data_IF_609512092176
#
_entry.id   IF_609512092176
#
_cell.length_a   1.000
_cell.length_b   1.000
_cell.length_c   1.000
_cell.angle_alpha   90.00
_cell.angle_beta   90.00
_cell.angle_gamma   90.00
#
_symmetry.space_group_name_H-M   'P 1'
#
loop_
_entity.id
_entity.type
_entity.pdbx_description
1 polymer ?
#
# COMPACT_ATOMS: atom_id res chain seq x y z
N UNK A 1 14.79 -35.76 10.15
CA UNK A 1 15.57 -35.05 10.64
C UNK A 1 15.08 -33.96 12.02
N UNK A 2 15.28 -33.97 13.12
CA UNK A 2 14.11 -33.51 14.16
C UNK A 2 14.46 -32.19 14.10
N UNK A 3 13.08 -31.49 14.46
CA UNK A 3 12.62 -30.19 14.03
C UNK A 3 13.51 -29.22 14.97
N UNK A 4 14.48 -29.59 16.20
CA UNK A 4 15.53 -28.87 16.96
C UNK A 4 16.72 -28.92 15.84
N UNK A 5 17.35 -29.89 15.02
CA UNK A 5 17.97 -29.51 13.82
C UNK A 5 17.76 -28.93 12.77
N UNK A 6 16.94 -28.81 12.76
CA UNK A 6 16.45 -27.46 11.39
C UNK A 6 16.65 -26.28 11.79
N UNK A 7 16.23 -26.27 12.75
CA UNK A 7 16.05 -24.81 13.90
C UNK A 7 17.08 -24.59 14.17
N UNK A 8 18.65 -25.33 14.75
CA UNK A 8 19.86 -25.09 14.96
C UNK A 8 20.73 -24.18 13.32
N UNK A 9 20.30 -25.14 12.47
CA UNK A 9 20.73 -25.07 11.11
C UNK A 9 20.43 -23.67 10.37
N UNK A 10 18.74 -23.69 11.03
CA UNK A 10 18.71 -21.89 10.28
C UNK A 10 19.24 -20.96 11.32
N UNK A 11 19.43 -21.03 12.54
CA UNK A 11 20.36 -20.16 13.04
C UNK A 11 21.72 -19.79 12.74
N UNK A 12 22.05 -20.91 12.41
CA UNK A 12 22.96 -20.64 11.96
C UNK A 12 23.63 -20.67 10.25
N UNK A 13 22.95 -20.70 9.68
CA UNK A 13 22.89 -20.10 8.04
C UNK A 13 22.48 -18.79 7.92
N UNK A 14 21.42 -18.14 8.70
CA UNK A 14 20.65 -16.73 9.38
C UNK A 14 21.47 -15.70 8.96
N UNK A 15 22.63 -15.55 9.52
CA UNK A 15 23.78 -14.46 9.76
C UNK A 15 24.84 -14.22 7.90
N UNK A 16 24.78 -15.31 7.44
CA UNK A 16 25.18 -15.75 6.22
C UNK A 16 24.85 -15.43 5.20
N UNK A 17 23.65 -15.34 5.05
CA UNK A 17 22.40 -14.94 4.06
C UNK A 17 22.62 -13.36 3.77
N UNK A 18 23.95 -12.91 4.12
CA UNK A 18 23.77 -11.12 3.41
C UNK A 18 23.67 -10.67 2.28
N UNK A 19 23.78 -9.64 1.77
CA UNK A 19 23.84 -8.26 0.41
C UNK A 19 25.08 -9.68 -0.18
N UNK A 20 26.08 -9.26 0.78
CA UNK A 20 27.45 -9.76 -0.22
C UNK A 20 27.24 -11.16 -0.58
N UNK A 21 26.71 -12.30 0.67
CA UNK A 21 27.08 -13.51 -0.29
C UNK A 21 25.91 -14.13 -1.40
N UNK A 22 24.77 -13.29 -0.98
CA UNK A 22 23.79 -13.24 -2.26
C UNK A 22 24.28 -12.56 -3.63
N UNK A 23 25.17 -11.56 -3.59
CA UNK A 23 25.80 -11.51 -4.85
C UNK A 23 27.13 -12.40 -5.49
N UNK A 24 28.00 -13.16 -4.21
CA UNK A 24 28.97 -14.14 -4.65
C UNK A 24 28.36 -15.21 -5.18
N UNK A 25 27.48 -15.79 -3.99
CA UNK A 25 26.87 -17.39 -4.23
C UNK A 25 25.23 -17.34 -4.37
N UNK A 26 24.78 -16.73 -5.85
CA UNK A 26 23.51 -16.67 -5.60
C UNK A 26 22.68 -18.22 -6.08
N UNK A 27 23.07 -19.18 -6.27
CA UNK A 27 23.04 -20.48 -6.47
C UNK A 27 22.94 -21.34 -5.32
N UNK A 28 24.11 -20.91 -5.03
CA UNK A 28 23.75 -21.53 -2.75
C UNK A 28 23.00 -20.80 -2.17
N UNK A 29 22.53 -19.72 -2.32
CA UNK A 29 21.45 -18.41 -1.71
C UNK A 29 20.08 -19.59 -2.16
N UNK A 30 19.77 -19.93 -3.31
CA UNK A 30 18.85 -20.23 -4.03
C UNK A 30 18.16 -21.42 -3.29
N UNK A 31 19.26 -22.47 -3.58
CA UNK A 31 19.03 -23.65 -2.89
C UNK A 31 18.71 -23.75 -1.53
N UNK A 32 19.52 -22.91 -0.96
CA UNK A 32 19.19 -22.69 0.78
C UNK A 32 18.21 -22.15 0.71
N UNK A 33 17.24 -20.94 0.69
CA UNK A 33 16.11 -20.15 0.72
C UNK A 33 14.99 -21.50 0.13
N UNK A 34 14.83 -21.96 -0.88
CA UNK A 34 14.46 -23.04 -1.61
C UNK A 34 14.42 -24.54 -0.57
N UNK A 35 15.11 -24.69 0.37
CA UNK A 35 15.13 -25.65 1.76
C UNK A 35 14.60 -25.63 3.18
N UNK A 36 14.58 -24.22 2.44
CA UNK A 36 13.52 -23.99 4.12
C UNK A 36 11.79 -24.23 3.78
N UNK A 37 11.18 -23.92 5.31
CA UNK A 37 9.33 -24.08 5.03
C UNK A 37 9.18 -22.34 4.44
N UNK A 38 7.77 -22.42 4.51
CA UNK A 38 7.53 -20.63 4.11
C UNK A 38 6.91 -20.01 5.14
N UNK A 39 7.23 -20.23 6.35
CA UNK A 39 7.46 -19.68 7.40
C UNK A 39 8.82 -19.08 7.72
N UNK A 40 9.99 -20.10 7.61
CA UNK A 40 11.20 -19.47 7.91
C UNK A 40 11.72 -18.72 6.83
N UNK A 41 11.38 -18.83 5.38
CA UNK A 41 11.42 -18.38 4.54
C UNK A 41 11.05 -16.52 5.22
N UNK A 42 9.80 -16.54 5.64
CA UNK A 42 9.04 -15.03 5.57
C UNK A 42 9.69 -14.34 6.83
N UNK A 43 10.22 -15.34 8.11
CA UNK A 43 11.15 -14.95 9.37
C UNK A 43 12.44 -13.97 8.49
N UNK A 44 12.81 -14.98 7.88
CA UNK A 44 13.98 -14.15 7.29
C UNK A 44 13.77 -12.63 6.30
N UNK A 45 12.99 -13.14 5.28
CA UNK A 45 12.70 -11.92 4.68
C UNK A 45 12.30 -10.70 5.91
N UNK A 46 10.89 -10.91 6.75
CA UNK A 46 10.53 -9.56 7.53
C UNK A 46 12.15 -9.15 8.40
N UNK A 47 13.59 -9.73 8.58
CA UNK A 47 14.70 -9.73 8.91
C UNK A 47 15.41 -8.50 8.34
N UNK A 48 15.13 -8.66 6.72
CA UNK A 48 15.92 -7.64 5.84
C UNK A 48 14.96 -6.58 5.67
N UNK A 49 15.48 -5.15 5.25
CA UNK A 49 14.90 -4.06 4.43
C UNK A 49 15.54 -3.78 3.20
N UNK A 50 14.42 -3.42 2.46
CA UNK A 50 14.71 -2.76 1.01
C UNK A 50 15.29 -3.85 -0.05
N UNK A 51 16.31 -3.35 -0.68
CA UNK A 51 16.68 -3.95 -1.86
C UNK A 51 17.41 -5.58 -1.20
N UNK A 52 17.58 -6.29 -0.39
CA UNK A 52 18.03 -7.50 0.63
C UNK A 52 16.56 -8.35 1.10
N UNK A 53 15.40 -7.38 1.20
CA UNK A 53 14.56 -8.17 1.14
C UNK A 53 13.84 -8.62 -0.01
N UNK A 54 13.65 -8.28 -1.07
CA UNK A 54 13.50 -7.97 -2.70
C UNK A 54 14.29 -9.12 -3.00
N UNK A 55 15.73 -8.90 -2.84
CA UNK A 55 16.34 -10.38 -3.85
C UNK A 55 15.97 -11.30 -2.91
N UNK A 56 15.96 -11.32 -1.29
CA UNK A 56 15.52 -12.79 -0.95
C UNK A 56 14.16 -13.63 -1.04
N UNK A 57 13.11 -12.57 -1.61
CA UNK A 57 11.96 -12.75 -2.07
C UNK A 57 11.72 -13.55 -3.12
N UNK A 58 12.94 -12.62 -4.25
CA UNK A 58 12.82 -13.37 -5.79
C UNK A 58 13.39 -14.48 -5.71
N UNK A 59 14.79 -15.01 -4.63
CA UNK A 59 15.31 -16.38 -4.84
C UNK A 59 14.25 -17.56 -4.13
N UNK A 60 12.92 -17.30 -4.00
CA UNK A 60 11.97 -18.07 -3.30
C UNK A 60 11.36 -18.72 -4.46
N UNK A 61 10.75 -19.89 -4.70
CA UNK A 61 10.38 -20.72 -6.02
C UNK A 61 8.49 -19.98 -5.38
N UNK A 62 8.71 -19.63 -3.79
CA UNK A 62 7.30 -18.93 -3.63
C UNK A 62 7.24 -17.85 -3.26
N UNK A 63 7.73 -17.04 -4.11
CA UNK A 63 7.88 -15.11 -4.24
C UNK A 63 6.81 -14.68 -3.69
N UNK A 64 5.84 -15.11 -4.67
CA UNK A 64 4.16 -14.58 -4.97
C UNK A 64 3.22 -14.69 -3.35
N UNK A 65 3.44 -16.00 -2.55
CA UNK A 65 3.26 -16.50 -1.64
C UNK A 65 3.73 -15.63 -0.30
N UNK A 66 5.07 -15.15 -0.24
CA UNK A 66 5.86 -14.54 0.55
C UNK A 66 5.67 -12.98 0.69
N UNK A 67 5.34 -12.18 -0.70
CA UNK A 67 4.75 -11.07 -1.09
C UNK A 67 3.43 -11.00 -0.09
N UNK A 68 2.78 -11.70 -0.81
CA UNK A 68 0.87 -11.94 -0.26
C UNK A 68 1.38 -11.40 1.67
N UNK A 69 2.08 -12.45 2.15
CA UNK A 69 2.10 -12.95 3.53
C UNK A 69 2.92 -11.67 4.22
N UNK A 70 3.35 -10.77 3.98
CA UNK A 70 3.99 -9.67 4.30
C UNK A 70 2.69 -8.61 4.63
N UNK A 71 2.82 -8.12 5.62
CA UNK A 71 2.18 -7.30 6.48
C UNK A 71 2.43 -5.96 5.69
N UNK A 72 0.91 -5.28 4.93
CA UNK A 72 0.88 -4.18 4.01
C UNK A 72 1.51 -3.25 4.56
N UNK A 73 2.46 -2.92 6.28
CA UNK A 73 3.20 -1.74 6.04
C UNK A 73 4.41 -2.17 5.69
N UNK A 74 4.96 -3.15 5.77
CA UNK A 74 6.13 -4.19 5.52
C UNK A 74 6.27 -3.73 4.25
N UNK A 75 5.42 -4.47 3.48
CA UNK A 75 5.61 -4.21 1.90
C UNK A 75 6.32 -2.52 0.93
N UNK A 76 4.70 -1.89 1.54
CA UNK A 76 4.97 -0.59 1.15
C UNK A 76 6.38 0.20 1.76
N UNK A 77 6.63 -0.06 3.27
CA UNK A 77 8.17 0.58 3.15
C UNK A 77 9.07 0.37 2.48
N UNK A 78 9.17 -1.16 2.02
CA UNK A 78 9.99 -2.25 1.47
C UNK A 78 9.76 -1.30 -0.48
N UNK A 79 9.02 -1.36 -0.63
CA UNK A 79 8.79 -0.68 -1.89
C UNK A 79 9.70 0.97 -2.11
N UNK A 80 8.99 1.89 -1.22
CA UNK A 80 9.88 2.95 -0.92
C UNK A 80 11.21 2.96 -0.45
N UNK A 81 11.74 2.00 0.28
CA UNK A 81 13.03 2.20 0.58
C UNK A 81 14.14 1.62 -0.75
N UNK A 82 13.42 1.01 -1.82
CA UNK A 82 14.14 0.56 -2.67
C UNK A 82 14.05 1.61 -3.93
N UNK A 83 12.51 2.45 -3.62
CA UNK A 83 12.38 3.10 -4.89
C UNK A 83 11.26 2.23 -6.03
N UNK A 84 9.91 3.08 -6.00
CA UNK A 84 8.71 2.42 -6.80
C UNK A 84 9.16 2.08 -8.27
N UNK A 85 10.16 2.20 -8.92
CA UNK A 85 10.33 1.79 -10.26
C UNK A 85 11.16 0.67 -10.29
N UNK A 86 11.91 0.61 -9.33
CA UNK A 86 12.77 -0.93 -8.62
C UNK A 86 11.85 -1.41 -8.53
N UNK A 87 10.95 -1.26 -7.75
CA UNK A 87 10.01 -2.15 -7.01
C UNK A 87 8.60 -2.48 -8.05
N UNK A 88 8.33 -3.18 -9.19
CA UNK A 88 7.78 -3.65 -10.02
C UNK A 88 7.93 -5.15 -9.59
N UNK A 89 8.80 -5.85 -9.79
CA UNK A 89 8.05 -7.48 -9.39
C UNK A 89 7.30 -7.71 -8.07
N UNK A 90 7.72 -6.98 -7.21
CA UNK A 90 6.62 -7.28 -5.83
C UNK A 90 5.21 -6.26 -5.92
N UNK A 91 5.06 -5.08 -6.52
CA UNK A 91 3.81 -4.84 -7.23
C UNK A 91 3.30 -5.77 -7.94
N UNK A 92 3.68 -6.54 -8.97
CA UNK A 92 3.19 -7.55 -9.81
C UNK A 92 2.49 -8.75 -9.08
N UNK A 93 3.27 -9.12 -7.92
CA UNK A 93 3.39 -10.49 -6.49
C UNK A 93 2.14 -9.55 -5.48
N UNK A 94 1.58 -8.61 -5.46
CA UNK A 94 0.77 -8.00 -4.42
C UNK A 94 -0.83 -8.08 -4.35
N UNK A 95 -1.33 -8.85 -3.24
CA UNK A 95 -2.57 -8.83 -3.17
C UNK A 95 -3.83 -7.64 -3.04
N UNK A 96 -5.05 -7.70 -3.35
CA UNK A 96 -5.72 -6.75 -3.46
C UNK A 96 -5.84 -5.52 -2.20
N UNK A 97 -5.50 -6.33 -1.01
CA UNK A 97 -5.90 -5.74 0.51
C UNK A 97 -4.39 -4.83 0.51
N UNK A 98 -3.01 -5.52 -0.02
CA UNK A 98 -2.01 -4.69 -0.43
C UNK A 98 -2.01 -3.40 -1.43
N UNK A 99 -2.20 -3.37 -2.49
CA UNK A 99 -2.62 -2.48 -2.94
C UNK A 99 -3.85 -1.76 -2.52
N UNK A 100 -4.68 -2.12 -2.22
CA UNK A 100 -5.51 -0.62 -1.56
C UNK A 100 -4.45 -0.02 -0.65
N UNK A 101 -4.30 -0.96 0.64
CA UNK A 101 -3.46 -0.24 1.82
C UNK A 101 -2.00 0.90 0.39
N UNK A 102 -1.49 0.32 -0.40
CA UNK A 102 -0.83 1.51 -1.21
C UNK A 102 -1.27 2.51 -1.55
N UNK A 103 -2.33 2.27 -2.26
CA UNK A 103 -3.07 3.62 -3.04
C UNK A 103 -3.99 4.21 -2.05
N UNK A 104 -4.49 3.96 -0.59
CA UNK A 104 -4.64 4.94 0.04
C UNK A 104 -3.69 5.62 0.93
N UNK A 105 -2.75 5.21 0.66
CA UNK A 105 -1.21 6.38 1.34
C UNK A 105 -1.09 7.05 -0.45
N UNK A 106 -0.59 6.94 -1.02
CA UNK A 106 -0.32 6.86 -2.60
C UNK A 106 -0.70 8.04 -3.27
N UNK A 107 -2.43 7.95 -3.59
CA UNK A 107 -3.32 8.44 -4.68
C UNK A 107 -3.44 10.06 -3.90
N UNK A 108 -3.32 9.81 -2.84
CA UNK A 108 -4.26 11.18 -2.26
C UNK A 108 -2.38 12.16 -1.88
N UNK A 109 -3.13 13.55 -2.05
CA UNK A 109 -2.50 14.79 -1.36
C UNK A 109 -3.41 14.93 0.01
N UNK A 110 -3.08 15.31 0.99
CA UNK A 110 -4.13 15.46 2.65
C UNK A 110 -5.33 14.44 2.00
N UNK A 111 -6.25 15.16 1.98
CA UNK A 111 -7.59 14.63 1.71
C UNK A 111 -8.51 14.68 0.20
N UNK A 112 -7.30 15.30 -0.87
CA UNK A 112 -7.74 15.57 -2.20
C UNK A 112 -6.90 14.60 -2.88
N UNK A 113 -7.96 13.41 -4.33
CA UNK A 113 -7.04 13.23 -4.83
C UNK A 113 -5.95 14.10 -5.76
N UNK A 114 -5.20 13.09 -6.10
CA UNK A 114 -3.79 13.97 -7.02
C UNK A 114 -3.72 12.97 -8.58
N UNK A 115 -3.83 13.25 -9.34
CA UNK A 115 -3.89 12.84 -10.81
C UNK A 115 -2.40 12.67 -10.82
N UNK A 116 -1.70 13.19 -10.36
CA UNK A 116 -0.20 12.87 -10.87
C UNK A 116 0.14 11.99 -10.19
N UNK A 117 -0.40 11.50 -9.02
CA UNK A 117 0.18 10.42 -8.31
C UNK A 117 -1.03 9.30 -8.41
N UNK A 118 -1.73 8.77 -8.54
CA UNK A 118 -2.83 7.68 -9.28
C UNK A 118 -2.24 7.59 -10.24
N UNK A 119 -2.11 8.11 -11.18
CA UNK A 119 -1.84 7.91 -12.84
C UNK A 119 -0.74 7.10 -12.92
N UNK A 120 0.41 7.92 -11.82
CA UNK A 120 1.79 7.57 -11.74
C UNK A 120 1.78 5.71 -11.59
N UNK A 121 0.96 5.81 -10.20
CA UNK A 121 0.86 4.28 -9.43
C UNK A 121 0.23 3.53 -10.06
N UNK A 122 -0.83 3.71 -11.21
CA UNK A 122 -2.13 2.87 -11.52
C UNK A 122 -0.58 2.43 -13.58
N UNK A 123 0.25 3.69 -13.38
CA UNK A 123 1.29 3.44 -14.80
C UNK A 123 2.23 2.24 -14.07
N UNK A 124 2.56 2.44 -12.76
CA UNK A 124 3.92 1.72 -12.15
C UNK A 124 3.18 -0.17 -12.32
N UNK A 125 1.49 0.19 -11.42
CA UNK A 125 1.24 -1.16 -11.55
C UNK A 125 0.88 -2.28 -13.31
N UNK A 126 0.45 -1.14 -13.88
CA UNK A 126 0.49 -1.79 -15.29
C UNK A 126 2.00 -2.13 -16.03
N UNK A 127 2.72 -1.47 -15.64
CA UNK A 127 4.27 -1.81 -16.38
C UNK A 127 4.67 -3.25 -15.13
N UNK A 128 4.36 -3.20 -13.74
CA UNK A 128 4.74 -4.60 -13.40
C UNK A 128 4.05 -5.89 -13.73
N UNK A 129 2.52 -5.25 -13.88
CA UNK A 129 1.58 -6.60 -14.38
C UNK A 129 0.19 -6.05 -14.97
N UNK A 130 0.12 -6.08 -16.06
CA UNK A 130 -1.65 -5.78 -16.82
C UNK A 130 -2.57 -6.13 -16.04
N UNK A 131 -2.33 -7.44 -15.71
CA UNK A 131 -3.80 -8.32 -15.60
C UNK A 131 -3.62 -8.01 -13.89
N UNK A 132 -2.75 -7.50 -12.99
CA UNK A 132 -2.81 -6.98 -11.68
C UNK A 132 -3.49 -5.39 -11.64
N UNK A 133 -3.32 -4.58 -12.88
CA UNK A 133 -3.87 -3.75 -13.20
C UNK A 133 -5.52 -3.83 -12.90
N UNK A 134 -5.83 -4.96 -14.03
CA UNK A 134 -7.21 -5.33 -14.64
C UNK A 134 -7.82 -5.66 -13.12
N UNK A 135 -7.39 -6.82 -12.65
CA UNK A 135 -7.84 -7.36 -11.26
C UNK A 135 -8.23 -5.98 -10.54
N UNK A 136 -7.36 -5.76 -9.67
CA UNK A 136 -7.69 -4.19 -8.80
C UNK A 136 -8.68 -3.46 -9.62
N UNK A 137 -9.06 -2.85 -11.42
CA UNK A 137 -9.88 -2.02 -11.80
C UNK A 137 -11.41 -2.79 -11.26
N UNK A 138 -11.09 -3.77 -11.89
CA UNK A 138 -12.69 -4.96 -10.97
C UNK A 138 -13.06 -4.52 -9.93
N UNK A 139 -12.43 -4.52 -8.71
CA UNK A 139 -12.26 -4.76 -7.64
C UNK A 139 -12.11 -3.51 -6.87
N UNK A 140 -12.04 -2.47 -7.89
CA UNK A 140 -11.79 -1.45 -6.88
C UNK A 140 -13.16 -0.50 -6.14
N UNK A 141 -12.89 0.37 -4.86
CA UNK A 141 -13.76 1.20 -4.35
C UNK A 141 -14.58 1.92 -5.60
N UNK A 142 -16.09 1.61 -5.78
CA UNK A 142 -16.78 2.59 -6.78
C UNK A 142 -17.17 3.82 -6.89
N UNK A 143 -16.27 4.53 -5.22
CA UNK A 143 -16.73 6.35 -5.41
C UNK A 143 -14.76 6.41 -5.68
N UNK A 144 -14.07 5.34 -5.42
CA UNK A 144 -12.78 6.32 -5.46
C UNK A 144 -12.35 5.40 -7.33
N UNK A 145 -12.95 4.94 -7.76
CA UNK A 145 -12.89 4.99 -8.99
C UNK A 145 -13.63 5.94 -9.97
N UNK A 146 -14.91 6.26 -9.51
CA UNK A 146 -15.56 7.52 -10.02
C UNK A 146 -14.99 9.04 -9.53
N UNK A 147 -14.62 8.85 -8.52
CA UNK A 147 -13.60 10.24 -8.14
C UNK A 147 -12.76 10.48 -9.08
N UNK A 148 -11.86 9.60 -9.52
CA UNK A 148 -10.63 9.07 -10.14
C UNK A 148 -10.89 9.35 -11.61
N UNK A 149 -12.21 9.15 -12.39
CA UNK A 149 -12.70 9.49 -13.60
C UNK A 149 -13.21 11.00 -13.67
N UNK A 150 -13.99 11.12 -13.04
CA UNK A 150 -14.01 13.02 -12.93
C UNK A 150 -12.73 13.63 -12.98
N UNK A 151 -11.90 13.43 -12.07
CA UNK A 151 -11.07 14.23 -12.67
C UNK A 151 -9.85 13.89 -13.86
N UNK A 152 -9.97 12.94 -14.16
CA UNK A 152 -9.58 12.71 -15.14
C UNK A 152 -10.11 12.59 -16.65
N UNK A 153 -11.41 12.68 -16.70
CA UNK A 153 -12.03 12.69 -17.87
C UNK A 153 -12.97 13.56 -17.98
N UNK A 154 -13.31 14.43 -19.07
CA UNK A 154 -14.57 14.94 -19.14
C UNK A 154 -15.47 13.76 -20.25
N UNK A 155 -16.81 13.61 -20.14
CA UNK A 155 -17.66 12.77 -20.72
C UNK A 155 -18.54 13.67 -21.60
N UNK A 156 -18.52 13.43 -22.75
CA UNK A 156 -19.46 14.66 -24.05
C UNK A 156 -20.81 12.56 -24.55
N UNK A 157 -21.72 13.04 -24.78
CA UNK A 157 -22.66 12.20 -25.46
C UNK A 157 -23.35 12.78 -26.59
N UNK A 158 -23.43 12.36 -27.71
CA UNK A 158 -24.18 13.12 -29.02
C UNK A 158 -25.54 12.84 -28.57
N UNK A 159 -26.21 14.36 -28.64
CA UNK A 159 -27.48 14.93 -28.39
C UNK A 159 -28.77 14.45 -30.04
N UNK A 160 -29.66 13.10 -29.56
CA UNK A 160 -30.02 13.06 -31.16
C UNK A 160 -30.64 14.42 -31.39
N UNK A 161 -31.42 15.23 -30.76
CA UNK A 161 -32.13 16.45 -31.27
C UNK A 161 -31.38 17.62 -31.68
N UNK A 162 -29.78 17.05 -31.58
CA UNK A 162 -29.11 18.35 -31.98
C UNK A 162 -27.34 17.75 -32.67
N UNK A 163 -27.55 16.57 -33.10
CA UNK A 163 -26.84 16.00 -34.28
C UNK A 163 -25.99 17.20 -34.40
N UNK A 164 -24.66 17.23 -34.66
CA UNK A 164 -23.73 18.20 -35.71
C UNK A 164 -23.68 19.75 -34.81
N UNK A 165 -24.15 19.98 -34.05
CA UNK A 165 -24.09 21.57 -33.28
C UNK A 165 -23.49 21.17 -31.90
N UNK A 166 -23.19 20.09 -31.45
CA UNK A 166 -22.75 19.61 -30.42
C UNK A 166 -20.75 21.06 -30.24
N UNK A 167 -20.73 21.81 -29.09
CA UNK A 167 -19.77 22.45 -28.91
C UNK A 167 -18.45 21.91 -28.87
N UNK A 168 -18.26 20.39 -28.49
CA UNK A 168 -16.86 19.71 -28.69
C UNK A 168 -16.90 19.28 -29.58
N UNK A 169 -17.67 19.11 -31.09
CA UNK A 169 -17.55 18.76 -32.47
C UNK A 169 -15.84 18.69 -32.87
N UNK A 170 -15.57 19.95 -32.70
CA UNK A 170 -14.26 20.39 -33.56
C UNK A 170 -12.70 20.51 -32.55
N UNK A 171 -13.40 19.57 -30.94
CA UNK A 171 -12.28 19.13 -30.45
C UNK A 171 -11.72 17.00 -30.92
N UNK A 172 -10.85 16.76 -30.93
CA UNK A 172 -10.30 15.47 -31.30
C UNK A 172 -10.58 14.74 -29.84
N UNK A 173 -11.77 14.31 -29.89
CA UNK A 173 -11.81 13.05 -28.42
C UNK A 173 -11.68 12.03 -28.69
N UNK A 174 -11.18 11.44 -27.46
CA UNK A 174 -11.09 9.72 -27.89
C UNK A 174 -12.74 9.03 -27.75
N UNK A 175 -12.84 7.71 -28.56
CA UNK A 175 -14.18 7.30 -28.41
C UNK A 175 -13.65 5.91 -28.92
N UNK A 176 -14.44 4.95 -28.13
CA UNK A 176 -14.26 3.42 -28.09
C UNK A 176 -15.76 3.01 -28.73
N UNK A 177 -16.79 4.20 -28.81
CA UNK A 177 -18.38 2.87 -29.28
C UNK A 177 -19.14 4.05 -29.92
N UNK A 178 -18.17 5.38 -30.14
CA UNK A 178 -19.17 5.93 -30.80
C UNK A 178 -20.56 7.22 -29.95
N UNK A 179 -20.57 6.50 -28.66
CA UNK A 179 -21.61 6.75 -27.62
C UNK A 179 -21.17 7.82 -26.76
N UNK A 180 -20.18 7.38 -25.98
CA UNK A 180 -19.16 8.50 -25.58
C UNK A 180 -17.94 8.70 -25.96
N UNK A 181 -17.73 9.93 -25.39
CA UNK A 181 -16.27 10.84 -26.35
C UNK A 181 -15.97 11.49 -25.31
N UNK A 182 -14.72 10.90 -25.18
CA UNK A 182 -13.77 11.85 -23.36
C UNK A 182 -12.69 12.82 -23.94
N UNK A 183 -12.73 13.55 -23.32
CA UNK A 183 -11.48 14.91 -23.71
C UNK A 183 -10.87 14.52 -21.83
N UNK A 184 -9.40 13.79 -22.13
CA UNK A 184 -9.08 13.68 -21.18
C UNK A 184 -8.36 15.13 -20.84
N UNK A 185 -8.37 15.32 -19.79
CA UNK A 185 -8.30 16.32 -18.61
C UNK A 185 -7.03 17.26 -19.02
N UNK A 186 -6.12 16.32 -18.42
CA UNK A 186 -4.40 16.44 -18.92
C UNK A 186 -3.65 15.49 -19.77
N UNK A 187 -3.67 16.09 -20.86
CA UNK A 187 -2.78 15.59 -21.91
C UNK A 187 -1.47 14.62 -21.37
N UNK A 188 -0.81 14.68 -20.72
CA UNK A 188 0.34 14.12 -19.89
C UNK A 188 0.04 12.54 -19.64
N UNK A 189 -0.96 12.28 -19.26
CA UNK A 189 -2.35 10.99 -19.03
C UNK A 189 -2.61 9.97 -19.75
N UNK A 190 -2.95 11.05 -20.28
CA UNK A 190 -3.97 10.26 -22.28
C UNK A 190 -3.73 9.01 -22.55
N UNK A 191 -2.53 8.41 -22.56
CA UNK A 191 -2.04 6.96 -22.45
C UNK A 191 -2.20 5.91 -21.70
N UNK A 192 -2.28 6.47 -20.48
CA UNK A 192 -2.71 5.60 -18.90
C UNK A 192 -4.21 5.47 -19.24
N UNK A 193 -4.76 6.88 -19.19
CA UNK A 193 -6.43 7.39 -19.10
C UNK A 193 -6.81 6.58 -20.19
N UNK A 194 -7.03 6.78 -21.43
CA UNK A 194 -7.79 5.58 -22.43
C UNK A 194 -7.42 4.17 -22.74
N UNK A 195 -6.26 3.63 -21.63
CA UNK A 195 -5.83 2.41 -21.54
C UNK A 195 -6.97 2.24 -20.36
N UNK A 196 -6.98 2.73 -18.92
CA UNK A 196 -8.02 2.46 -17.78
C UNK A 196 -9.16 2.40 -18.22
N UNK A 197 -9.98 3.32 -19.38
CA UNK A 197 -11.06 3.51 -19.83
C UNK A 197 -11.46 1.86 -20.40
N UNK A 198 -10.33 1.93 -21.34
CA UNK A 198 -10.43 0.55 -22.24
C UNK A 198 -10.62 -0.84 -21.65
N UNK A 199 -9.97 -1.19 -20.22
CA UNK A 199 -10.20 -1.73 -19.56
C UNK A 199 -11.10 -2.05 -18.32
N UNK A 200 -11.74 -0.89 -18.17
CA UNK A 200 -13.06 -1.19 -17.34
C UNK A 200 -13.88 -1.50 -18.32
N UNK A 201 -14.10 -1.12 -19.48
CA UNK A 201 -14.66 -1.06 -20.75
C UNK A 201 -15.00 -3.23 -20.76
N UNK A 202 -13.90 -3.23 -21.17
CA UNK A 202 -13.65 -4.72 -21.05
C UNK A 202 -13.85 -5.68 -20.24
N UNK A 203 -13.60 -5.43 -19.25
CA UNK A 203 -14.00 -6.06 -17.54
C UNK A 203 -15.34 -6.37 -17.52
N UNK A 204 -16.63 -5.07 -17.18
CA UNK A 204 -17.60 -5.11 -16.80
C UNK A 204 -18.19 -3.91 -17.26
N UNK A 205 -18.56 -4.13 -19.22
CA UNK A 205 -19.62 -3.40 -19.99
C UNK A 205 -20.92 -2.85 -19.22
N UNK A 206 -21.54 -3.13 -18.49
CA UNK A 206 -22.67 -2.57 -17.68
C UNK A 206 -22.35 -1.68 -16.33
N UNK A 207 -21.01 -1.76 -15.67
CA UNK A 207 -20.71 -0.69 -15.16
C UNK A 207 -20.34 0.24 -15.44
N UNK A 208 -19.46 -0.35 -16.89
CA UNK A 208 -18.60 0.88 -17.34
C UNK A 208 -19.75 2.01 -18.05
N UNK A 209 -20.60 1.77 -18.28
CA UNK A 209 -21.82 2.65 -18.55
C UNK A 209 -22.21 3.52 -18.12
N UNK A 210 -22.74 2.44 -16.15
CA UNK A 210 -23.27 3.26 -15.33
C UNK A 210 -22.25 4.69 -14.78
N UNK A 211 -20.83 4.17 -15.01
CA UNK A 211 -19.48 4.94 -14.45
C UNK A 211 -20.08 6.19 -15.04
N UNK A 212 -20.15 6.31 -16.37
CA UNK A 212 -19.53 7.26 -17.70
C UNK A 212 -20.90 8.41 -17.54
N UNK A 213 -22.34 7.39 -16.92
CA UNK A 213 -23.51 8.58 -16.78
C UNK A 213 -22.95 8.94 -15.42
N UNK A 214 -22.24 8.54 -14.16
CA UNK A 214 -22.28 8.98 -13.26
C UNK A 214 -21.43 10.38 -13.25
N UNK A 215 -19.94 9.91 -14.14
CA UNK A 215 -19.64 10.80 -13.83
C UNK A 215 -19.70 12.02 -14.65
N UNK A 216 -20.70 12.30 -15.52
CA UNK A 216 -21.08 13.37 -16.08
C UNK A 216 -22.32 13.59 -15.00
N UNK A 217 -23.21 13.36 -14.65
CA UNK A 217 -24.03 13.62 -14.09
C UNK A 217 -23.69 14.33 -12.43
N UNK A 218 -22.98 13.61 -11.52
CA UNK A 218 -22.57 14.28 -10.62
C UNK A 218 -21.89 14.90 -10.10
N UNK A 219 -21.85 15.33 -8.96
CA UNK A 219 -20.83 16.38 -8.29
C UNK A 219 -19.81 16.16 -7.96
N UNK A 220 -18.69 16.60 -8.71
CA UNK A 220 -17.38 15.98 -8.41
C UNK A 220 -16.90 15.88 -6.60
N UNK A 221 -17.24 17.28 -5.93
CA UNK A 221 -16.44 17.44 -4.91
C UNK A 221 -16.96 16.25 -3.48
N UNK A 222 -18.57 16.25 -3.73
CA UNK A 222 -19.38 15.33 -3.03
C UNK A 222 -18.85 14.20 -3.04
N UNK A 223 -18.59 13.91 -4.53
CA UNK A 223 -17.77 12.36 -4.69
C UNK A 223 -16.52 11.87 -4.16
N UNK A 224 -15.67 13.07 -4.21
CA UNK A 224 -13.99 12.96 -3.47
C UNK A 224 -14.29 12.83 -1.65
N UNK A 225 -15.34 13.95 -1.54
CA UNK A 225 -15.69 13.80 0.21
C UNK A 225 -16.19 12.16 0.39
N UNK A 226 -16.54 11.60 -0.36
CA UNK A 226 -17.20 9.82 0.06
C UNK A 226 -15.70 9.51 -0.11
N UNK A 227 -15.69 9.31 -1.33
CA UNK A 227 -13.86 8.50 -1.58
C UNK A 227 -12.93 8.79 -0.28
N UNK A 228 -12.80 9.39 -0.24
CA UNK A 228 -11.93 10.16 1.28
C UNK A 228 -12.43 9.56 2.61
N UNK A 229 -13.82 9.75 2.80
CA UNK A 229 -14.17 8.97 4.30
C UNK A 229 -14.03 7.55 3.78
N UNK A 230 -14.35 7.06 3.03
CA UNK A 230 -13.60 5.35 2.92
C UNK A 230 -12.63 5.27 3.08
N UNK A 231 -11.81 5.60 2.25
CA UNK A 231 -10.10 5.62 2.78
C UNK A 231 -9.72 6.01 3.67
N UNK A 232 -10.40 6.88 4.33
CA UNK A 232 -9.81 7.44 6.08
C UNK A 232 -10.30 5.97 7.11
N UNK A 233 -11.38 5.72 7.08
CA UNK A 233 -12.34 4.52 7.55
C UNK A 233 -11.14 3.34 7.45
N UNK A 234 -10.50 2.87 6.36
CA UNK A 234 -9.83 1.54 6.08
C UNK A 234 -8.11 2.67 7.03
N UNK A 235 -8.12 3.06 6.76
CA UNK A 235 -6.67 4.08 6.85
C UNK A 235 -6.73 3.59 8.86
N UNK A 236 -8.03 4.07 9.39
CA UNK A 236 -8.13 4.05 11.04
C UNK A 236 -7.70 2.66 10.91
N UNK A 237 -8.45 1.22 10.47
CA UNK A 237 -8.33 0.09 10.74
C UNK A 237 -6.49 -0.64 10.28
N UNK A 238 -5.74 0.32 10.14
CA UNK A 238 -4.09 0.40 10.30
C UNK A 238 -3.56 1.18 11.20
N UNK A 239 -4.72 1.70 11.67
CA UNK A 239 -4.30 2.80 13.20
C UNK A 239 -3.70 3.94 12.69
N UNK A 240 -4.14 4.60 11.52
CA UNK A 240 -3.92 5.83 10.64
C UNK A 240 -4.88 6.69 11.35
N UNK A 241 -5.53 7.07 13.24
CA UNK A 241 -6.68 7.87 12.91
C UNK A 241 -6.53 9.50 12.55
N UNK A 242 -7.76 10.12 12.66
CA UNK A 242 -7.51 11.56 12.49
C UNK A 242 -6.77 12.43 13.01
N UNK A 243 -6.40 13.39 13.06
CA UNK A 243 -5.72 14.89 13.64
C UNK A 243 -5.84 14.73 14.69
N UNK A 244 -7.01 15.18 15.59
CA UNK A 244 -7.81 15.05 16.57
C UNK A 244 -7.78 14.23 17.17
N UNK A 245 -7.71 12.89 17.01
CA UNK A 245 -8.06 11.71 17.89
C UNK A 245 -6.62 11.17 17.82
N UNK A 246 -5.75 11.73 17.00
CA UNK A 246 -4.02 11.43 17.05
C UNK A 246 -3.94 12.22 18.12
N UNK A 247 -3.95 13.23 18.14
CA UNK A 247 -3.38 14.19 19.06
C UNK A 247 -3.49 14.15 21.03
N UNK A 248 -5.00 13.47 21.18
CA UNK A 248 -4.87 12.84 22.06
C UNK A 248 -4.00 12.19 22.93
N UNK A 249 -3.44 11.42 22.00
CA UNK A 249 -2.07 10.33 22.91
C UNK A 249 -1.30 11.22 23.46
N UNK A 250 -0.81 12.43 23.49
CA UNK A 250 0.07 13.29 23.49
C UNK A 250 -1.20 14.16 25.19
N UNK A 251 -2.52 13.56 25.39
CA UNK A 251 -2.97 14.29 26.86
C UNK A 251 -2.47 13.63 27.75
N UNK A 252 -2.01 14.37 28.80
CA UNK A 252 -1.25 13.96 30.25
C UNK A 252 -2.34 13.18 30.80
N UNK A 253 -2.29 11.55 31.20
CA UNK A 253 -3.46 11.22 32.02
C UNK A 253 -3.65 11.60 33.40
N UNK A 254 -4.55 11.36 34.21
CA UNK A 254 -5.12 11.56 35.10
C UNK A 254 -4.21 10.62 35.78
N UNK A 255 -3.52 10.51 37.39
CA UNK A 255 -3.15 9.98 38.11
C UNK A 255 -3.91 8.49 38.28
N UNK A 256 -5.28 8.61 38.09
CA UNK A 256 -6.10 7.39 38.67
C UNK A 256 -6.04 6.48 37.25
N UNK A 257 -5.79 7.03 36.18
CA UNK A 257 -6.34 6.48 35.06
C UNK A 257 -5.08 5.53 34.83
N UNK A 258 -3.73 6.19 35.36
CA UNK A 258 -2.58 5.92 35.34
C UNK A 258 -2.27 4.53 35.63
N UNK A 259 -2.77 3.97 37.04
CA UNK A 259 -2.70 3.07 38.01
C UNK A 259 -4.29 2.12 37.56
N UNK A 260 -5.16 2.49 36.65
CA UNK A 260 -6.07 1.27 36.14
C UNK A 260 -4.93 0.89 35.30
N UNK A 261 -4.00 1.57 34.00
CA UNK A 261 -3.84 0.69 33.12
C UNK A 261 -2.65 0.00 33.65
N UNK A 262 -1.93 -0.07 34.36
CA UNK A 262 -0.81 -0.55 35.10
C UNK A 262 -1.76 -1.64 35.56
N UNK A 263 -3.29 -1.47 36.38
CA UNK A 263 -3.66 -3.40 36.72
C UNK A 263 -3.95 -4.03 35.61
N UNK A 264 -4.47 -3.35 34.58
CA UNK A 264 -5.12 -4.43 33.37
C UNK A 264 -4.29 -3.70 32.25
N UNK A 265 -3.20 -3.92 31.59
CA UNK A 265 -2.46 -3.72 30.31
C UNK A 265 -3.67 -4.39 29.34
N UNK A 266 -3.92 -3.49 28.85
CA UNK A 266 -5.04 -3.66 27.53
C UNK A 266 -3.84 -3.58 26.25
N UNK A 267 -3.51 -4.79 25.75
CA UNK A 267 -2.80 -5.14 24.44
C UNK A 267 -3.46 -5.26 23.50
N UNK A 268 -3.34 -3.87 22.86
CA UNK A 268 -3.74 -3.92 21.31
C UNK A 268 -3.05 -5.03 20.76
N UNK A 269 -3.74 -6.03 20.60
CA UNK A 269 -3.02 -6.87 18.97
C UNK A 269 -4.48 -8.05 18.75
N UNK A 270 -4.57 -7.97 17.50
CA UNK A 270 -5.14 -8.91 16.43
C UNK A 270 -4.93 -10.39 16.81
N UNK A 271 -5.15 -11.64 17.06
CA UNK A 271 -4.55 -13.10 17.09
C UNK A 271 -4.35 -12.93 15.55
N UNK A 272 -3.21 -13.54 15.41
CA UNK A 272 -3.10 -14.33 14.05
C UNK A 272 -2.08 -13.91 12.95
N UNK A 273 -1.90 -12.74 12.86
CA UNK A 273 -0.76 -11.73 11.93
C UNK A 273 0.26 -11.81 12.59
N UNK A 274 1.65 -11.95 11.53
CA UNK A 274 3.08 -11.20 11.77
C UNK A 274 2.99 -9.96 12.47
N UNK A 275 3.70 -9.86 13.16
CA UNK A 275 3.63 -8.18 13.72
C UNK A 275 4.57 -7.59 12.56
N UNK A 276 4.25 -6.20 12.33
CA UNK A 276 4.99 -5.01 11.43
C UNK A 276 6.45 -4.87 12.51
N UNK A 277 7.53 -4.92 11.77
CA UNK A 277 8.71 -4.98 12.79
C UNK A 277 9.15 -3.09 12.50
N UNK A 278 8.76 -2.34 13.01
CA UNK A 278 8.94 -1.26 12.48
C UNK A 278 10.15 -0.68 13.85
N UNK A 279 10.66 0.75 13.37
CA UNK A 279 12.29 0.57 14.01
C UNK A 279 11.50 1.06 15.21
N UNK A 280 10.41 1.65 15.85
CA UNK A 280 10.25 2.11 17.17
C UNK A 280 9.18 0.71 17.92
N UNK A 281 9.31 -0.39 17.60
CA UNK A 281 8.56 -1.68 17.64
C UNK A 281 9.72 -2.04 19.31
N UNK A 282 9.35 -2.32 20.46
CA UNK A 282 10.25 -2.94 21.23
C UNK A 282 10.45 -4.93 21.04
N UNK A 283 11.03 -5.13 19.62
CA UNK A 283 11.17 -6.45 19.06
C UNK A 283 12.37 -6.84 19.97
N UNK A 284 12.43 -8.09 20.56
CA UNK A 284 13.07 -8.88 21.68
C UNK A 284 14.59 -9.15 21.59
N UNK A 285 15.10 -8.96 19.84
CA UNK A 285 15.75 -9.59 19.64
C UNK A 285 16.69 -9.10 18.48
N UNK A 286 16.21 -7.56 17.37
CA UNK A 286 17.34 -6.76 16.96
C UNK A 286 17.23 -5.53 17.44
N UNK A 287 18.59 -4.55 17.11
CA UNK A 287 18.25 -3.37 17.95
C UNK A 287 17.66 -2.29 17.70
N UNK A 288 16.37 -2.54 18.15
CA UNK A 288 15.24 -0.76 17.70
C UNK A 288 16.16 0.02 18.55
N UNK A 289 15.69 1.33 17.61
CA UNK A 289 16.51 2.37 18.24
C UNK A 289 15.75 3.05 19.47
N UNK A 290 14.43 2.35 19.99
CA UNK A 290 13.51 2.64 21.05
C UNK A 290 14.32 1.93 22.26
N UNK A 291 14.55 0.62 22.25
CA UNK A 291 15.40 -0.29 22.81
C UNK A 291 16.81 -0.25 23.61
N UNK A 292 17.19 0.27 22.41
CA UNK A 292 18.90 1.25 22.54
C UNK A 292 18.69 2.69 23.26
N UNK A 293 18.03 3.37 22.42
CA UNK A 293 17.74 4.27 24.17
C UNK A 293 17.36 4.34 25.09
N UNK A 294 16.32 3.18 25.42
CA UNK A 294 15.89 3.17 26.84
C UNK A 294 17.01 2.66 27.80
N UNK A 295 17.99 1.74 26.87
CA UNK A 295 18.97 0.96 27.64
C UNK A 295 20.14 2.44 27.99
N UNK A 296 20.35 3.07 27.21
CA UNK A 296 21.13 4.23 27.59
C UNK A 296 20.52 5.32 28.71
N UNK A 297 19.52 5.22 28.98
CA UNK A 297 18.54 6.07 29.98
C UNK A 297 19.42 5.80 31.30
N UNK A 298 19.82 6.49 32.09
CA UNK A 298 20.16 6.20 33.66
C UNK A 298 18.90 6.73 34.21
N UNK A 299 18.80 5.97 35.45
CA UNK A 299 17.82 5.59 36.62
C UNK A 299 17.47 7.16 37.11
N UNK A 300 18.40 8.15 37.19
CA UNK A 300 18.54 9.51 37.33
C UNK A 300 17.85 10.17 36.24
N UNK A 301 18.40 10.01 35.30
CA UNK A 301 17.74 10.66 33.91
C UNK A 301 16.54 10.21 33.68
N UNK A 302 15.50 9.63 33.91
CA UNK A 302 14.25 8.84 34.21
C UNK A 302 13.53 9.92 35.25
N UNK A 303 14.17 9.74 36.39
CA UNK A 303 13.85 10.73 37.56
C UNK A 303 13.59 12.50 36.84
N UNK A 304 14.80 12.69 36.56
CA UNK A 304 14.66 14.19 35.97
C UNK A 304 13.49 14.87 34.90
N UNK A 305 13.37 13.19 34.25
CA UNK A 305 12.13 13.80 32.78
C UNK A 305 11.32 14.04 33.93
N UNK A 306 10.79 12.52 34.86
CA UNK A 306 8.96 12.82 35.59
C UNK A 306 9.21 14.42 36.49
N UNK A 307 10.71 14.81 36.81
CA UNK A 307 10.68 16.00 37.64
C UNK A 307 9.91 17.20 36.67
N UNK A 308 10.76 17.38 35.48
CA UNK A 308 10.87 18.48 34.35
C UNK A 308 8.76 18.36 33.50
N UNK A 309 8.57 17.47 33.95
CA UNK A 309 7.20 17.36 33.37
C UNK A 309 5.73 16.96 34.04
N UNK A 310 5.82 16.73 35.52
CA UNK A 310 4.97 16.89 35.99
C UNK A 310 4.61 17.75 36.69
#
# INVERSE_FOLDING_TARGET
MSEQRKNDLFRRIHPELDSKFLKQHPQKAESIINSLTLQEQLELVLERRGRERMALILLSRKSQSLVRLLPEKELYFTLKEIGEEDSLPLLAMADLRQLNYIFDLEFWEEQTLSPERYFRWLDLLKQADEDRLREWLKKADPELLLTILQKAVRVYVPEPDNLGAEPWRNKELFTMDDQYYFEIIDERFQVIAERILAHLRDLEQDKFYALMDEVRLQVATENEDVASRVRQGRLEDHGFYDFDEAIKIYQALSPEKLKALEKNPERPGTEGAPAARLAMTLAQKLPYFLARGLQELSGAEIEDFHHQFA
#
